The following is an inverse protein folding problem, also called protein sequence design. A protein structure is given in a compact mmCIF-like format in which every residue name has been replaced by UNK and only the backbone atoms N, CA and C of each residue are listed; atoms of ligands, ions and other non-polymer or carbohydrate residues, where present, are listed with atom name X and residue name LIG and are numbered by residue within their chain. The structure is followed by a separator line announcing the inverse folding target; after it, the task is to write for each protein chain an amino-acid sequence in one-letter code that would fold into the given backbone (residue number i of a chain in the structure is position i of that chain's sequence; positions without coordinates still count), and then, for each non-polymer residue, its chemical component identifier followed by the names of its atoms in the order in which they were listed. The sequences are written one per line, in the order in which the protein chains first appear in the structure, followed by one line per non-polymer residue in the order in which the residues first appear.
data_IF_672051214955
#
_entry.id   IF_672051214955
#
_cell.length_a   1.000
_cell.length_b   1.000
_cell.length_c   1.000
_cell.angle_alpha   90.00
_cell.angle_beta   90.00
_cell.angle_gamma   90.00
#
_symmetry.space_group_name_H-M   'P 1'
#
loop_
_entity.id
_entity.type
_entity.pdbx_description
1 polymer ?
#
# COMPACT_ATOMS: atom_id res chain seq x y z
N UNK A 1 25.41 -3.58 -21.32
CA UNK A 1 23.97 -3.74 -21.56
C UNK A 1 23.68 -4.39 -20.16
N UNK A 2 22.88 -3.65 -19.67
CA UNK A 2 22.61 -4.33 -17.97
C UNK A 2 21.15 -4.96 -18.79
N UNK A 3 21.08 -6.68 -18.32
CA UNK A 3 19.91 -7.40 -18.31
C UNK A 3 19.11 -6.50 -17.80
N UNK A 4 17.55 -5.94 -18.47
CA UNK A 4 16.69 -5.85 -18.16
C UNK A 4 16.21 -5.89 -16.79
N UNK A 5 15.99 -5.39 -15.69
CA UNK A 5 15.41 -5.98 -14.39
C UNK A 5 14.15 -6.15 -14.71
N UNK A 6 13.80 -6.81 -14.88
CA UNK A 6 11.95 -7.38 -14.89
C UNK A 6 11.00 -6.15 -14.33
N UNK A 7 9.98 -5.25 -14.34
CA UNK A 7 8.99 -4.72 -13.90
C UNK A 7 7.99 -5.70 -13.46
N UNK A 8 7.49 -5.40 -12.20
CA UNK A 8 6.53 -6.11 -11.42
C UNK A 8 5.49 -4.92 -11.68
N UNK A 9 4.11 -5.54 -12.06
CA UNK A 9 3.06 -4.45 -11.58
C UNK A 9 2.19 -4.82 -10.46
N UNK A 10 2.28 -3.78 -9.67
CA UNK A 10 1.34 -3.72 -8.52
C UNK A 10 0.00 -3.40 -8.86
N UNK A 11 -1.07 -3.83 -7.86
CA UNK A 11 -2.64 -3.41 -8.29
C UNK A 11 -2.61 -1.86 -7.92
N UNK A 12 -3.93 -1.45 -8.14
CA UNK A 12 -4.66 -0.23 -7.64
C UNK A 12 -5.16 0.04 -6.32
N UNK A 13 -5.99 1.10 -6.56
CA UNK A 13 -6.55 1.64 -4.94
C UNK A 13 -7.56 0.62 -5.04
N UNK A 14 -8.12 0.32 -3.81
CA UNK A 14 -8.88 -1.09 -3.86
C UNK A 14 -9.93 -0.69 -3.15
N UNK A 15 -10.24 0.80 -2.74
CA UNK A 15 -11.08 1.53 -2.54
C UNK A 15 -12.17 2.06 -3.06
N UNK A 16 -10.81 2.74 -4.37
CA UNK A 16 -11.72 3.17 -6.06
C UNK A 16 -12.23 2.45 -6.43
N UNK A 17 -11.57 0.80 -6.88
CA UNK A 17 -12.30 -0.10 -7.52
C UNK A 17 -12.88 -0.90 -7.08
N UNK A 18 -13.44 -0.55 -5.47
CA UNK A 18 -15.32 -1.01 -4.90
C UNK A 18 -15.85 0.26 -5.00
N UNK A 19 -15.54 1.54 -5.05
CA UNK A 19 -16.52 2.30 -5.47
C UNK A 19 -17.10 2.90 -7.06
N UNK A 20 -15.99 2.49 -7.82
CA UNK A 20 -16.47 2.33 -9.22
C UNK A 20 -17.28 0.87 -9.63
N UNK A 21 -17.22 0.19 -8.70
CA UNK A 21 -18.43 -1.04 -8.90
C UNK A 21 -19.73 -0.95 -8.31
N UNK A 22 -19.74 0.07 -7.35
CA UNK A 22 -21.07 0.36 -6.98
C UNK A 22 -20.79 0.07 -5.51
N UNK A 23 -19.95 -0.22 -5.05
CA UNK A 23 -20.17 -0.70 -3.39
C UNK A 23 -19.81 0.91 -2.55
N UNK A 24 -20.99 0.55 -1.53
CA UNK A 24 -20.95 1.90 -0.67
C UNK A 24 -19.77 1.36 0.47
N UNK A 25 -18.60 1.75 0.47
CA UNK A 25 -17.43 1.53 1.38
C UNK A 25 -17.49 3.10 2.53
N UNK A 26 -18.53 3.75 2.28
CA UNK A 26 -18.16 5.17 3.40
C UNK A 26 -18.82 4.25 4.99
N UNK A 27 -17.96 5.23 5.68
CA UNK A 27 -18.26 4.95 7.33
C UNK A 27 -17.02 4.57 7.81
N UNK A 28 -16.64 4.28 9.43
CA UNK A 28 -15.53 4.42 10.31
C UNK A 28 -14.77 3.57 9.74
N UNK A 29 -15.54 2.36 9.31
CA UNK A 29 -14.54 0.68 8.92
C UNK A 29 -13.96 0.88 8.02
N UNK A 30 -14.26 1.76 7.03
CA UNK A 30 -14.50 1.92 4.88
C UNK A 30 -13.94 0.67 4.48
N UNK A 31 -12.95 -0.20 4.03
CA UNK A 31 -12.74 -1.09 3.19
C UNK A 31 -12.60 -2.36 4.30
N UNK A 32 -12.69 -2.32 5.59
CA UNK A 32 -12.72 -3.08 6.53
C UNK A 32 -14.24 -3.67 7.21
N UNK A 33 -14.92 -2.55 6.70
CA UNK A 33 -16.61 -3.03 6.66
C UNK A 33 -17.44 -3.84 5.44
N UNK A 34 -16.01 -3.30 4.11
CA UNK A 34 -16.42 -3.82 3.10
C UNK A 34 -16.06 -5.74 3.50
N UNK A 35 -14.83 -6.04 3.87
CA UNK A 35 -14.41 -7.37 4.54
C UNK A 35 -15.33 -8.30 5.19
N UNK A 36 -16.21 -7.68 5.74
CA UNK A 36 -17.50 -8.60 6.80
C UNK A 36 -18.71 -8.63 5.79
N UNK A 37 -19.25 -7.14 5.27
CA UNK A 37 -20.44 -7.24 4.63
C UNK A 37 -20.38 -7.94 3.40
N UNK A 38 -19.34 -7.53 2.51
CA UNK A 38 -19.51 -7.57 1.56
C UNK A 38 -17.83 -8.16 0.56
N UNK A 39 -17.52 -9.31 0.74
CA UNK A 39 -16.33 -10.23 0.65
C UNK A 39 -16.35 -10.71 -0.88
N UNK A 40 -17.42 -10.93 -1.26
CA UNK A 40 -17.59 -10.99 -3.21
C UNK A 40 -16.95 -10.04 -3.88
N UNK A 41 -17.27 -8.70 -3.10
CA UNK A 41 -16.68 -7.40 -4.00
C UNK A 41 -15.35 -7.22 -3.97
N UNK A 42 -14.68 -7.40 -2.54
CA UNK A 42 -13.52 -7.30 -2.50
C UNK A 42 -12.85 -8.14 -3.59
N UNK A 43 -13.33 -9.94 -3.49
CA UNK A 43 -13.07 -11.05 -4.65
C UNK A 43 -12.49 -10.35 -5.89
N UNK A 44 -13.86 -9.84 -6.42
CA UNK A 44 -14.09 -9.25 -7.15
C UNK A 44 -13.21 -8.50 -7.74
N UNK A 45 -12.53 -7.63 -7.17
CA UNK A 45 -11.67 -5.97 -7.19
C UNK A 45 -10.47 -6.59 -7.40
N UNK A 46 -10.36 -7.78 -6.87
CA UNK A 46 -8.63 -8.46 -6.87
C UNK A 46 -8.58 -9.16 -7.75
N UNK A 47 -9.94 -10.06 -8.58
CA UNK A 47 -9.60 -10.20 -9.73
C UNK A 47 -9.55 -9.40 -10.55
N UNK A 48 -10.30 -8.39 -11.17
CA UNK A 48 -10.26 -7.38 -11.91
C UNK A 48 -8.82 -6.52 -12.25
N UNK A 49 -8.20 -6.30 -11.00
CA UNK A 49 -6.86 -5.96 -10.77
C UNK A 49 -5.71 -6.73 -11.86
N UNK A 50 -5.81 -8.13 -11.00
CA UNK A 50 -5.10 -9.36 -11.59
C UNK A 50 -5.33 -9.57 -13.28
N UNK A 51 -6.91 -9.60 -13.85
CA UNK A 51 -7.38 -9.34 -14.72
C UNK A 51 -7.01 -8.66 -15.89
N UNK A 52 -6.20 -7.43 -15.14
CA UNK A 52 -5.51 -5.86 -15.89
C UNK A 52 -4.34 -6.10 -16.01
N UNK A 53 -3.79 -7.34 -15.52
CA UNK A 53 -2.24 -7.53 -15.22
C UNK A 53 -1.51 -7.60 -14.13
N UNK A 54 -1.87 -7.22 -12.89
CA UNK A 54 -1.04 -7.03 -11.98
C UNK A 54 -0.79 -8.63 -11.13
N UNK A 55 0.70 -8.22 -11.35
CA UNK A 55 1.73 -9.35 -11.16
C UNK A 55 1.44 -9.76 -8.96
N UNK A 56 1.07 -8.25 -8.55
CA UNK A 56 1.22 -8.26 -7.31
C UNK A 56 -0.41 -7.57 -6.73
N UNK A 57 -1.17 -8.13 -6.02
CA UNK A 57 -2.13 -7.73 -5.13
C UNK A 57 -2.06 -7.51 -4.12
N UNK A 58 -2.50 -6.14 -2.96
CA UNK A 58 -2.68 -5.85 -1.88
C UNK A 58 -4.28 -6.11 -1.13
N UNK A 59 -3.88 -6.72 0.51
CA UNK A 59 -5.35 -7.45 0.41
C UNK A 59 -5.69 -5.67 1.57
N UNK A 60 -7.37 -6.23 1.51
CA UNK A 60 -8.06 -5.14 2.21
C UNK A 60 -7.55 -4.98 3.79
N UNK A 61 -6.61 -5.27 4.43
CA UNK A 61 -6.57 -4.96 5.66
C UNK A 61 -5.74 -3.31 5.82
N UNK A 62 -5.71 -2.96 5.11
CA UNK A 62 -5.23 -1.25 5.35
C UNK A 62 -5.62 -0.83 7.03
N UNK A 63 -6.55 -0.72 7.01
CA UNK A 63 -7.04 0.04 8.50
C UNK A 63 -7.50 -0.97 9.43
N UNK A 64 -7.56 -2.27 9.47
CA UNK A 64 -8.24 -3.45 9.93
C UNK A 64 -6.77 -3.38 11.63
N UNK A 65 -7.96 -3.31 12.76
CA UNK A 65 -7.12 -3.44 13.78
C UNK A 65 -7.62 -3.37 14.84
N UNK A 66 -7.65 -3.73 16.12
CA UNK A 66 -8.36 -4.35 17.35
C UNK A 66 -9.32 -2.72 18.08
N UNK A 67 -7.89 -2.03 18.19
CA UNK A 67 -8.53 -0.58 17.98
C UNK A 67 -9.45 -0.13 17.67
N UNK A 68 -9.37 0.11 16.33
CA UNK A 68 -10.46 0.33 15.20
C UNK A 68 -11.53 -0.03 15.19
N UNK A 69 -11.67 -1.49 15.42
CA UNK A 69 -12.96 -2.15 15.42
C UNK A 69 -13.84 -1.80 17.02
N UNK A 70 -12.69 -1.67 18.33
CA UNK A 70 -13.71 -1.19 19.33
C UNK A 70 -14.08 -0.17 19.30
N UNK A 71 -13.41 0.85 18.76
CA UNK A 71 -13.65 2.25 18.52
C UNK A 71 -15.61 2.44 17.79
N UNK A 72 -15.11 1.35 16.62
CA UNK A 72 -16.55 1.35 15.79
C UNK A 72 -17.63 0.75 16.50
N UNK A 73 -17.74 -0.13 17.86
CA UNK A 73 -18.61 -0.81 18.55
C UNK A 73 -18.40 -2.30 18.29
N UNK A 74 -17.31 -3.03 17.46
CA UNK A 74 -17.36 -4.58 17.32
C UNK A 74 -16.09 -4.99 18.37
N UNK A 75 -16.47 -6.11 18.55
CA UNK A 75 -15.39 -6.86 19.20
C UNK A 75 -14.00 -6.78 18.84
N UNK A 76 -13.21 -7.07 19.39
CA UNK A 76 -11.32 -6.91 18.83
C UNK A 76 -11.11 -8.46 17.72
N UNK A 77 -11.86 -9.51 18.25
CA UNK A 77 -11.73 -10.47 17.76
C UNK A 77 -12.65 -10.51 16.27
N UNK A 78 -13.43 -9.61 15.96
CA UNK A 78 -13.86 -9.31 14.64
C UNK A 78 -12.80 -8.67 13.97
N UNK A 79 -11.79 -7.97 14.05
CA UNK A 79 -10.77 -7.67 13.67
C UNK A 79 -9.72 -8.68 13.20
N UNK A 80 -9.27 -9.72 14.66
CA UNK A 80 -8.53 -10.82 14.18
C UNK A 80 -9.38 -11.98 13.02
N UNK A 81 -10.72 -11.92 12.83
CA UNK A 81 -10.94 -12.50 11.49
C UNK A 81 -10.81 -12.02 10.37
N UNK A 82 -11.07 -10.30 10.31
CA UNK A 82 -11.23 -9.78 9.10
C UNK A 82 -9.78 -9.70 8.61
N UNK A 83 -8.52 -9.46 9.29
CA UNK A 83 -7.30 -9.75 9.23
C UNK A 83 -6.86 -11.13 8.28
N UNK A 84 -7.83 -11.94 8.60
CA UNK A 84 -7.66 -13.31 8.07
C UNK A 84 -8.40 -13.79 7.05
N UNK A 85 -9.67 -13.16 6.83
CA UNK A 85 -10.36 -13.18 5.84
C UNK A 85 -9.89 -12.31 4.87
N UNK A 86 -9.11 -11.07 4.46
CA UNK A 86 -8.68 -10.32 3.51
C UNK A 86 -7.53 -10.68 2.83
N UNK A 87 -6.37 -12.16 3.86
CA UNK A 87 -5.82 -13.05 2.72
C UNK A 87 -6.57 -13.79 2.26
N UNK A 88 -7.18 -14.29 2.78
CA UNK A 88 -8.30 -15.26 2.18
C UNK A 88 -9.01 -15.19 0.69
N UNK A 89 -9.68 -14.02 0.98
CA UNK A 89 -10.39 -13.55 -0.44
C UNK A 89 -9.29 -13.38 -1.44
N UNK A 90 -8.13 -12.44 -0.56
CA UNK A 90 -7.08 -12.66 -2.51
C UNK A 90 -5.93 -13.74 -2.49
N UNK A 91 -6.17 -14.72 -1.54
CA UNK A 91 -5.62 -16.17 -2.16
C UNK A 91 -6.65 -16.46 -3.19
N UNK A 92 -7.97 -16.66 -3.40
CA UNK A 92 -9.11 -17.13 -3.71
C UNK A 92 -9.03 -16.37 -4.92
N UNK A 93 -9.03 -14.93 -5.18
CA UNK A 93 -8.62 -14.38 -6.56
C UNK A 93 -7.88 -14.75 -6.89
N UNK A 94 -6.48 -15.07 -6.21
CA UNK A 94 -5.01 -15.24 -7.48
C UNK A 94 -5.49 -16.45 -7.11
N UNK A 95 -6.41 -17.66 -7.48
CA UNK A 95 -6.18 -19.23 -7.66
C UNK A 95 -6.01 -19.01 -8.76
N UNK A 96 -5.24 -20.06 -9.03
CA UNK A 96 -4.71 -20.79 -10.78
C UNK A 96 -3.63 -19.35 -11.39
N UNK A 97 -3.73 -18.57 -10.81
CA UNK A 97 -2.41 -17.68 -11.89
C UNK A 97 -1.08 -17.78 -10.83
N UNK A 98 0.02 -16.80 -11.25
CA UNK A 98 1.15 -16.27 -10.76
C UNK A 98 1.26 -15.06 -9.62
N UNK A 99 -0.10 -14.61 -9.43
CA UNK A 99 -0.02 -13.21 -8.67
C UNK A 99 0.40 -13.74 -7.20
N UNK A 100 1.25 -12.77 -6.51
CA UNK A 100 1.54 -12.73 -5.36
C UNK A 100 0.71 -11.84 -4.45
N UNK A 101 0.63 -12.28 -3.66
CA UNK A 101 -0.77 -12.23 -2.33
C UNK A 101 0.34 -11.10 -1.39
N UNK A 102 0.51 -10.01 -1.48
CA UNK A 102 0.57 -8.98 -0.06
C UNK A 102 -0.48 -8.87 0.62
N UNK A 103 -0.11 -9.02 2.14
CA UNK A 103 -0.95 -8.62 3.46
C UNK A 103 -0.72 -7.27 3.66
N UNK A 104 -1.50 -5.76 3.41
CA UNK A 104 -1.87 -4.87 3.99
C UNK A 104 -1.23 -4.63 5.67
N UNK A 105 -0.25 -3.76 5.74
CA UNK A 105 0.14 -2.93 7.03
C UNK A 105 -0.16 -1.73 7.08
N UNK A 106 -1.40 -1.40 6.68
CA UNK A 106 -1.09 0.77 7.01
C UNK A 106 -1.11 1.32 8.36
N UNK A 107 -0.68 2.56 8.19
CA UNK A 107 -0.01 3.52 9.30
C UNK A 107 -1.18 3.29 10.59
N UNK A 108 -0.64 3.61 12.00
CA UNK A 108 -1.67 4.17 13.11
C UNK A 108 -2.23 4.93 12.58
N UNK A 109 -2.16 6.00 11.93
CA UNK A 109 -3.34 7.09 11.61
C UNK A 109 -4.36 6.74 11.10
N UNK A 110 -4.46 5.62 10.68
CA UNK A 110 -5.29 5.07 9.22
C UNK A 110 -6.59 4.71 9.93
N UNK A 111 -6.10 4.10 11.30
CA UNK A 111 -7.88 4.02 12.02
C UNK A 111 -8.35 5.28 12.50
N UNK A 112 -8.06 6.64 12.46
CA UNK A 112 -8.81 7.58 12.83
C UNK A 112 -9.82 8.06 11.53
N UNK A 113 -9.61 7.71 11.14
CA UNK A 113 -10.40 8.64 9.05
C UNK A 113 -10.11 9.89 9.32
N UNK A 114 -9.40 10.58 9.57
CA UNK A 114 -9.30 12.34 10.03
C UNK A 114 -8.05 12.23 8.81
N UNK A 115 -6.99 11.64 8.04
CA UNK A 115 -5.75 12.09 7.27
C UNK A 115 -4.76 12.26 8.29
N UNK A 116 -4.97 11.45 9.39
CA UNK A 116 -3.56 10.85 9.90
C UNK A 116 -2.20 10.57 9.89
N UNK A 117 -2.77 9.07 8.66
CA UNK A 117 -1.92 8.73 8.19
C UNK A 117 -1.09 9.28 6.86
N UNK A 118 -1.36 11.10 7.13
CA UNK A 118 -0.44 11.70 6.37
C UNK A 118 0.35 12.73 6.95
N UNK A 119 0.14 12.62 8.89
CA UNK A 119 0.49 13.26 9.27
C UNK A 119 1.79 12.85 10.22
N UNK A 120 1.26 11.89 10.55
CA UNK A 120 2.48 11.36 11.62
C UNK A 120 1.89 11.90 12.80
N UNK A 121 3.50 11.23 14.02
CA UNK A 121 3.61 12.36 15.28
C UNK A 121 2.32 12.03 15.99
N UNK A 122 1.59 10.75 16.30
CA UNK A 122 0.44 10.52 17.15
C UNK A 122 0.61 10.74 18.33
N UNK A 123 1.99 10.64 19.02
CA UNK A 123 1.86 11.16 20.30
C UNK A 123 1.97 9.87 21.53
N UNK A 124 2.11 9.00 20.37
CA UNK A 124 2.67 7.59 21.12
C UNK A 124 4.02 7.44 21.08
N UNK A 125 4.19 6.75 22.11
CA UNK A 125 5.81 6.37 22.62
C UNK A 125 5.91 5.06 21.29
N UNK A 126 7.37 4.82 21.13
CA UNK A 126 7.79 3.96 19.94
C UNK A 126 7.32 2.49 20.32
N UNK A 127 7.37 1.56 21.88
CA UNK A 127 6.58 0.91 22.07
C UNK A 127 4.86 0.68 21.75
N UNK A 128 4.31 1.70 22.30
CA UNK A 128 3.11 1.71 21.74
C UNK A 128 2.43 0.95 20.00
N UNK A 129 3.89 1.90 19.71
CA UNK A 129 3.50 2.04 18.12
C UNK A 129 3.64 0.24 17.72
N UNK A 130 5.01 0.30 18.12
CA UNK A 130 5.15 -1.88 17.73
C UNK A 130 4.03 -2.18 18.64
N UNK A 131 3.88 -2.42 19.18
CA UNK A 131 2.80 -3.24 20.41
C UNK A 131 1.23 -3.38 19.16
N UNK A 132 0.89 -1.68 18.47
CA UNK A 132 -0.07 -1.67 18.03
C UNK A 132 -0.04 -2.68 16.51
N UNK A 133 1.59 -2.54 16.16
CA UNK A 133 1.71 -3.38 14.54
C UNK A 133 1.86 -4.71 14.75
N UNK A 134 2.37 -4.94 15.74
CA UNK A 134 2.80 -6.74 15.77
C UNK A 134 1.59 -7.32 16.28
N UNK A 135 0.92 -6.73 16.77
CA UNK A 135 -0.73 -7.43 17.08
C UNK A 135 -1.51 -8.04 15.85
N UNK A 136 -1.10 -7.16 14.80
CA UNK A 136 -1.78 -7.09 13.21
C UNK A 136 -1.22 -8.15 12.46
N UNK A 137 0.58 -7.83 12.78
CA UNK A 137 1.17 -8.84 12.11
C UNK A 137 1.20 -9.75 12.11
N UNK A 138 0.96 -10.46 13.55
CA UNK A 138 0.90 -11.77 13.66
C UNK A 138 -0.42 -12.56 13.27
N UNK A 139 -1.52 -11.74 13.25
CA UNK A 139 -2.92 -12.64 12.25
C UNK A 139 -2.72 -12.46 10.68
N UNK A 140 -1.99 -11.86 9.80
CA UNK A 140 -1.62 -11.48 8.93
C UNK A 140 -0.44 -12.72 8.44
N UNK A 141 0.41 -12.94 9.18
CA UNK A 141 1.34 -13.81 8.89
C UNK A 141 0.79 -15.08 9.39
N UNK A 142 0.07 -15.54 10.40
CA UNK A 142 -0.40 -16.42 10.46
C UNK A 142 -1.34 -16.84 9.24
N UNK A 143 -1.90 -16.06 8.39
CA UNK A 143 -3.24 -16.28 7.09
C UNK A 143 -1.83 -16.89 5.95
N UNK A 144 -1.07 -16.81 6.06
CA UNK A 144 0.05 -17.29 4.97
C UNK A 144 0.32 -16.18 3.49
N UNK A 145 -0.21 -15.07 3.83
CA UNK A 145 0.23 -14.64 2.94
C UNK A 145 1.64 -14.69 2.00
N UNK A 146 1.85 -14.21 0.73
CA UNK A 146 3.47 -14.25 0.11
C UNK A 146 4.66 -13.25 0.63
N UNK A 147 4.04 -12.32 1.21
CA UNK A 147 4.83 -10.94 1.81
C UNK A 147 3.67 -10.26 2.93
N UNK A 148 4.10 -8.92 3.36
CA UNK A 148 3.61 -7.31 3.90
C UNK A 148 4.05 -6.74 2.98
N UNK A 149 2.77 -5.81 2.83
CA UNK A 149 3.02 -4.53 1.95
C UNK A 149 2.59 -3.63 3.76
N UNK A 150 4.09 -3.34 3.85
CA UNK A 150 4.15 -2.06 5.26
C UNK A 150 4.11 -0.88 4.48
N UNK A 151 2.86 -0.27 4.19
CA UNK A 151 2.67 1.25 3.29
C UNK A 151 2.01 1.90 4.08
N UNK A 152 2.38 3.31 3.28
CA UNK A 152 1.52 4.77 3.66
C UNK A 152 2.24 5.09 4.85
N UNK A 153 3.78 4.75 5.36
CA UNK A 153 3.98 5.38 6.72
C UNK A 153 4.55 6.25 6.62
N UNK A 154 3.91 7.95 7.33
CA UNK A 154 4.13 9.15 7.11
C UNK A 154 5.24 9.62 8.15
N UNK A 155 6.05 8.17 9.27
CA UNK A 155 6.64 9.18 10.02
C UNK A 155 7.97 8.29 10.18
N UNK A 156 9.24 8.49 10.24
CA UNK A 156 10.26 7.34 9.75
C UNK A 156 10.11 7.31 11.31
N UNK A 157 9.49 7.67 12.51
CA UNK A 157 9.25 6.92 14.56
C UNK A 157 8.93 5.61 14.35
N UNK A 158 7.44 5.76 13.29
CA UNK A 158 6.69 4.54 13.09
C UNK A 158 7.56 3.56 12.43
N UNK A 159 8.38 3.83 11.07
CA UNK A 159 9.30 3.16 10.95
C UNK A 159 10.69 2.24 11.93
N UNK A 160 10.84 2.94 12.62
CA UNK A 160 11.37 2.02 13.63
C UNK A 160 10.56 1.31 14.58
N UNK A 161 9.38 1.79 14.86
CA UNK A 161 8.51 0.65 15.91
C UNK A 161 8.21 -0.62 14.86
N UNK A 162 7.92 -0.28 13.55
CA UNK A 162 7.76 -1.22 12.94
C UNK A 162 8.87 -1.98 13.11
N UNK A 163 10.22 -1.76 12.84
CA UNK A 163 11.53 -2.70 12.99
C UNK A 163 11.17 -3.37 14.45
N UNK A 164 10.67 -3.07 15.47
CA UNK A 164 10.69 -3.71 16.30
C UNK A 164 9.50 -4.81 16.65
N UNK A 165 8.46 -4.31 15.88
CA UNK A 165 7.61 -4.77 15.95
C UNK A 165 7.50 -6.42 14.76
N UNK A 166 8.66 -6.25 13.81
CA UNK A 166 8.82 -7.12 12.89
C UNK A 166 10.18 -8.30 13.60
N UNK A 167 11.16 -7.94 14.68
CA UNK A 167 11.51 -8.74 14.99
C UNK A 167 11.20 -10.33 15.34
N UNK A 168 9.68 -10.23 16.04
CA UNK A 168 9.10 -12.11 16.14
C UNK A 168 9.14 -12.03 14.36
N UNK A 169 9.24 -11.62 13.42
CA UNK A 169 8.73 -12.15 12.20
C UNK A 169 9.65 -12.45 11.44
N UNK A 170 11.27 -12.17 12.04
CA UNK A 170 12.10 -11.83 11.46
C UNK A 170 12.40 -13.06 10.16
N UNK A 171 12.89 -12.27 8.83
CA UNK A 171 12.91 -13.04 7.42
C UNK A 171 11.30 -12.86 6.83
N UNK A 172 10.37 -13.13 7.11
CA UNK A 172 8.89 -12.66 6.74
C UNK A 172 9.44 -11.81 5.45
N UNK A 173 8.96 -11.98 4.14
CA UNK A 173 9.30 -11.24 2.96
C UNK A 173 8.54 -10.12 3.08
N UNK A 174 9.04 -8.80 2.77
CA UNK A 174 8.15 -7.34 2.92
C UNK A 174 8.22 -6.86 2.26
N UNK A 175 8.22 -5.51 1.72
CA UNK A 175 8.21 -3.99 1.45
C UNK A 175 7.87 -3.09 2.50
N UNK A 176 8.76 -1.53 2.15
CA UNK A 176 8.03 -0.66 3.23
C UNK A 176 8.16 0.49 2.16
N UNK A 177 7.12 1.17 2.15
CA UNK A 177 6.89 2.49 1.82
C UNK A 177 6.15 3.63 2.76
N UNK A 178 6.55 4.47 2.05
CA UNK A 178 6.12 5.67 2.28
C UNK A 178 5.37 6.64 2.10
N UNK A 179 4.34 7.82 2.55
CA UNK A 179 3.80 8.70 2.46
C UNK A 179 4.75 10.02 2.03
N UNK A 180 5.08 10.94 1.09
CA UNK A 180 5.60 11.86 1.04
C UNK A 180 4.91 13.21 0.29
N UNK A 181 5.26 14.43 1.56
CA UNK A 181 4.60 15.63 1.22
C UNK A 181 5.40 16.50 -0.09
N UNK A 182 6.83 16.15 -0.20
CA UNK A 182 6.94 16.61 -1.85
C UNK A 182 8.48 16.04 -2.00
N UNK A 183 8.87 16.30 -2.98
CA UNK A 183 10.45 15.85 -3.44
C UNK A 183 11.35 14.83 -2.55
N UNK A 184 11.45 15.39 -1.01
CA UNK A 184 12.79 14.99 -0.45
C UNK A 184 11.86 14.71 1.23
N UNK A 185 11.03 14.90 1.19
CA UNK A 185 10.81 14.64 2.89
C UNK A 185 9.07 13.15 2.96
N UNK A 186 8.64 12.72 3.75
CA UNK A 186 8.00 11.89 4.27
C UNK A 186 6.93 13.17 5.08
N UNK A 187 6.13 12.68 5.18
CA UNK A 187 4.85 13.38 5.34
C UNK A 187 5.12 14.11 6.62
N UNK A 188 5.87 13.57 7.83
CA UNK A 188 5.82 14.22 9.53
C UNK A 188 7.14 14.73 8.96
N UNK A 189 8.01 15.04 8.06
CA UNK A 189 8.98 16.24 7.74
C UNK A 189 10.52 15.56 7.44
N UNK A 190 10.87 14.36 7.91
CA UNK A 190 12.21 14.02 7.70
C UNK A 190 12.35 13.64 6.65
N UNK A 191 13.44 13.53 6.05
CA UNK A 191 14.37 12.98 4.66
C UNK A 191 13.74 11.87 4.28
N UNK A 192 13.53 11.44 3.14
CA UNK A 192 13.34 9.76 2.31
C UNK A 192 14.86 9.29 2.88
N UNK A 193 15.50 10.13 2.83
CA UNK A 193 16.54 9.21 3.14
C UNK A 193 16.91 8.52 4.64
N UNK A 194 16.68 9.63 5.75
CA UNK A 194 16.32 8.72 6.86
C UNK A 194 15.48 7.42 6.66
N UNK A 195 14.60 8.03 6.23
CA UNK A 195 13.45 6.79 6.04
C UNK A 195 13.86 5.57 5.48
N UNK A 196 14.55 5.74 4.34
CA UNK A 196 15.29 4.54 3.62
C UNK A 196 16.17 3.82 4.77
N UNK A 197 16.97 4.85 5.44
CA UNK A 197 17.92 4.39 6.02
C UNK A 197 17.26 3.18 7.56
N UNK A 198 16.20 3.56 7.73
CA UNK A 198 15.92 2.60 9.01
C UNK A 198 15.17 1.31 8.12
N UNK A 199 14.88 1.62 7.11
CA UNK A 199 13.60 0.54 6.31
C UNK A 199 15.32 -0.40 5.94
N UNK A 200 16.49 -0.34 5.52
CA UNK A 200 17.39 -0.90 5.38
C UNK A 200 17.52 -1.89 6.91
N UNK A 201 17.25 -1.81 7.33
CA UNK A 201 17.71 -2.53 9.08
C UNK A 201 16.88 -3.15 9.12
N UNK A 202 15.45 -3.34 8.35
CA UNK A 202 14.59 -4.13 9.07
C UNK A 202 14.61 -5.24 8.16
N UNK A 203 15.11 -6.16 9.39
CA UNK A 203 15.17 -7.89 8.75
C UNK A 203 13.83 -7.96 7.76
N UNK A 204 13.88 -8.82 6.62
CA UNK A 204 13.13 -9.43 5.78
C UNK A 204 12.61 -7.82 4.70
N UNK A 205 12.78 -6.91 5.10
CA UNK A 205 12.68 -5.99 3.83
C UNK A 205 13.18 -5.73 2.87
N UNK A 206 12.96 -6.53 1.69
CA UNK A 206 13.36 -6.56 0.47
C UNK A 206 12.89 -5.40 -0.79
N UNK A 207 12.63 -4.97 -0.36
CA UNK A 207 11.91 -3.27 -1.29
C UNK A 207 11.62 -2.29 -0.73
N UNK A 208 12.01 -0.88 -0.86
CA UNK A 208 11.02 0.12 -0.30
C UNK A 208 11.02 0.92 -1.37
N UNK A 209 10.15 1.76 -0.65
CA UNK A 209 9.47 3.60 -1.76
C UNK A 209 8.71 3.75 -1.25
N UNK A 210 7.87 4.50 -2.36
CA UNK A 210 6.95 5.51 -1.71
C UNK A 210 5.25 4.76 -2.20
N UNK A 211 4.26 5.12 -1.96
CA UNK A 211 3.08 5.28 -2.01
C UNK A 211 1.76 6.39 -1.54
N UNK A 212 0.63 6.39 -1.71
CA UNK A 212 -0.09 7.49 -1.46
C UNK A 212 0.58 8.46 -1.51
N UNK A 213 1.13 9.52 -3.13
CA UNK A 213 1.89 10.56 -3.04
C UNK A 213 1.53 10.58 -4.10
N UNK A 214 1.66 11.99 -4.70
CA UNK A 214 1.24 12.98 -5.56
C UNK A 214 2.16 12.63 -6.29
N UNK A 215 1.27 12.68 -8.07
CA UNK A 215 2.61 11.91 -9.08
C UNK A 215 4.06 12.56 -9.22
N UNK A 216 3.94 13.91 -9.32
CA UNK A 216 4.46 14.76 -9.15
C UNK A 216 5.99 15.34 -8.53
N UNK A 217 5.95 14.20 -7.26
CA UNK A 217 7.18 14.37 -6.32
C UNK A 217 7.71 12.54 -6.24
N UNK A 218 7.42 11.66 -7.61
CA UNK A 218 7.88 10.94 -7.63
C UNK A 218 9.03 10.34 -8.16
N UNK A 219 9.45 10.95 -9.38
CA UNK A 219 10.63 10.84 -10.00
C UNK A 219 11.95 11.68 -9.15
N UNK A 220 11.93 12.99 -8.22
CA UNK A 220 12.84 12.82 -7.06
C UNK A 220 12.80 12.09 -5.99
N UNK A 221 11.51 11.47 -5.79
CA UNK A 221 11.88 10.57 -4.70
C UNK A 221 12.53 9.44 -4.52
N UNK A 222 12.54 9.15 -6.19
CA UNK A 222 12.62 7.37 -6.63
C UNK A 222 14.23 7.97 -6.80
N UNK A 223 14.65 9.07 -7.41
CA UNK A 223 16.20 9.55 -7.21
C UNK A 223 17.39 9.14 -6.53
N UNK A 224 16.40 10.02 -5.42
CA UNK A 224 17.02 9.96 -4.08
C UNK A 224 16.87 8.70 -3.19
N UNK A 225 15.97 8.17 -3.30
CA UNK A 225 16.17 6.49 -2.81
C UNK A 225 17.13 5.12 -3.26
N UNK A 226 17.06 5.32 -5.19
CA UNK A 226 18.03 5.09 -5.60
C UNK A 226 19.52 5.20 -5.33
N UNK A 227 19.74 6.39 -4.88
CA UNK A 227 21.02 6.98 -4.64
C UNK A 227 20.98 6.80 -2.78
N UNK A 228 20.46 6.32 -2.61
CA UNK A 228 20.51 6.14 -0.78
C UNK A 228 20.37 4.80 -0.26
N UNK A 229 19.72 3.92 -1.29
CA UNK A 229 20.48 2.54 -1.50
C UNK A 229 20.18 1.24 -2.57
N UNK A 230 20.43 0.02 -2.79
CA UNK A 230 21.21 -0.90 -3.45
C UNK A 230 19.71 -1.58 -3.29
N UNK A 231 18.42 -1.93 -2.38
CA UNK A 231 17.08 -2.07 -2.47
C UNK A 231 16.25 -2.01 -3.54
N UNK A 232 15.48 -2.78 -4.46
CA UNK A 232 14.83 -2.68 -5.15
C UNK A 232 13.62 -1.59 -4.92
N UNK A 233 13.04 -0.21 -5.81
CA UNK A 233 12.15 0.39 -5.66
C UNK A 233 10.90 0.04 -6.07
N UNK A 234 9.85 0.58 -4.58
CA UNK A 234 8.74 -0.14 -5.44
C UNK A 234 7.60 1.49 -5.12
N UNK A 235 6.78 1.68 -6.26
CA UNK A 235 5.99 2.72 -6.07
C UNK A 235 4.89 2.23 -6.65
N UNK A 236 3.66 3.33 -5.80
CA UNK A 236 2.08 3.47 -6.43
C UNK A 236 1.79 4.63 -5.89
N UNK A 237 1.51 5.57 -6.41
CA UNK A 237 1.40 7.08 -5.94
C UNK A 237 -0.50 7.07 -6.35
N UNK A 238 -0.68 8.41 -5.79
CA UNK A 238 -2.14 8.53 -6.33
C UNK A 238 -1.95 8.35 -7.64
N UNK A 239 -3.20 8.11 -8.11
CA UNK A 239 -3.40 8.85 -9.82
C UNK A 239 -3.07 10.30 -10.18
N UNK A 240 -3.45 11.33 -9.41
CA UNK A 240 -2.72 12.70 -9.23
C UNK A 240 -4.42 13.14 -10.00
N UNK A 241 -4.20 14.44 -10.31
CA UNK A 241 -5.76 15.60 -10.30
C UNK A 241 -5.52 15.86 -9.00
N UNK A 242 -7.70 16.75 -8.90
CA UNK A 242 -8.25 17.09 -8.06
C UNK A 242 -8.78 16.22 -7.36
N UNK A 243 -8.95 15.98 -6.06
CA UNK A 243 -9.91 15.21 -5.15
C UNK A 243 -10.99 16.28 -5.32
N UNK A 244 -12.07 16.14 -5.93
CA UNK A 244 -13.43 16.57 -5.59
C UNK A 244 -14.57 16.29 -4.62
N UNK A 245 -14.84 16.96 -3.87
CA UNK A 245 -15.23 16.48 -2.45
C UNK A 245 -17.18 16.30 -2.57
N UNK A 246 -17.46 16.84 -3.30
CA UNK A 246 -18.86 16.97 -3.99
C UNK A 246 -19.10 15.94 -5.01
N UNK A 247 -18.48 15.15 -5.31
CA UNK A 247 -18.79 14.32 -6.90
C UNK A 247 -17.96 12.98 -5.73
N UNK A 248 -17.07 12.97 -4.93
CA UNK A 248 -16.80 12.01 -4.51
C UNK A 248 -15.39 11.47 -6.02
N UNK A 249 -14.89 11.88 -6.60
CA UNK A 249 -14.19 11.89 -7.13
C UNK A 249 -12.97 12.67 -7.92
N UNK A 250 -11.86 12.07 -8.24
CA UNK A 250 -10.26 12.23 -8.62
C UNK A 250 -10.72 12.89 -10.33
N UNK A 251 -10.59 14.24 -10.37
CA UNK A 251 -11.01 15.19 -11.81
C UNK A 251 -9.41 15.32 -12.13
N UNK A 252 -9.46 15.32 -13.57
CA UNK A 252 -8.55 15.78 -14.21
C UNK A 252 -7.32 14.56 -14.43
N UNK A 253 -7.25 13.50 -14.27
CA UNK A 253 -6.26 12.42 -14.47
C UNK A 253 -6.78 11.36 -15.77
N UNK A 254 -5.61 11.29 -16.68
CA UNK A 254 -6.16 10.63 -17.96
C UNK A 254 -5.42 9.75 -18.22
N UNK A 255 -5.38 8.46 -18.87
CA UNK A 255 -4.81 7.32 -19.18
C UNK A 255 -3.38 7.93 -19.48
N UNK A 256 -3.16 8.31 -20.40
CA UNK A 256 -1.99 9.12 -21.03
C UNK A 256 -1.03 9.69 -19.75
N UNK A 257 -1.80 10.63 -19.18
CA UNK A 257 -0.58 10.75 -17.95
C UNK A 257 0.18 9.56 -17.23
N UNK A 258 -1.05 8.77 -16.63
CA UNK A 258 -0.44 7.43 -15.99
C UNK A 258 0.14 6.57 -16.52
N UNK A 259 0.16 6.26 -17.82
CA UNK A 259 0.95 5.71 -18.74
C UNK A 259 2.63 6.61 -18.78
N UNK A 260 2.24 7.91 -19.14
CA UNK A 260 3.66 8.51 -19.05
C UNK A 260 4.40 8.74 -17.85
N UNK A 261 3.63 8.62 -16.43
CA UNK A 261 4.20 8.44 -15.23
C UNK A 261 4.64 6.81 -14.99
N UNK A 262 4.33 5.54 -15.27
CA UNK A 262 4.84 4.63 -15.56
C UNK A 262 6.10 4.49 -15.86
N UNK A 263 5.91 5.01 -17.05
CA UNK A 263 7.45 4.88 -17.70
C UNK A 263 8.48 5.65 -17.09
N UNK A 264 8.07 7.09 -17.15
CA UNK A 264 9.13 8.03 -16.32
C UNK A 264 9.68 7.32 -14.90
N UNK A 265 9.00 6.93 -14.14
CA UNK A 265 8.86 5.92 -12.63
C UNK A 265 10.38 4.95 -13.22
N UNK A 266 9.82 4.04 -14.00
CA UNK A 266 10.70 2.93 -14.48
C UNK A 266 12.40 3.39 -15.00
N UNK A 267 12.17 4.36 -15.66
CA UNK A 267 13.29 4.86 -16.28
C UNK A 267 14.32 5.73 -15.00
N UNK A 268 13.38 6.79 -14.08
CA UNK A 268 14.13 6.94 -13.22
C UNK A 268 14.66 5.69 -12.23
N UNK A 269 14.31 4.01 -12.11
CA UNK A 269 14.77 3.11 -11.64
C UNK A 269 13.71 2.21 -10.62
N UNK A 270 12.50 2.68 -10.87
CA UNK A 270 11.42 2.06 -10.32
C UNK A 270 11.54 0.45 -10.88
N UNK A 271 11.13 -0.52 -10.11
CA UNK A 271 11.20 -2.02 -10.59
C UNK A 271 9.49 -2.70 -10.34
N UNK A 272 9.13 -2.31 -9.36
CA UNK A 272 7.86 -2.11 -8.85
C UNK A 272 7.02 -1.16 -9.18
N UNK A 273 5.72 -1.40 -9.85
CA UNK A 273 5.20 -0.33 -10.09
C UNK A 273 3.64 -0.10 -10.60
N UNK A 274 2.55 0.49 -9.54
CA UNK A 274 1.30 0.44 -9.42
C UNK A 274 0.56 1.78 -9.23
N UNK A 275 -0.86 2.09 -8.82
CA UNK A 275 -1.44 2.92 -8.32
C UNK A 275 -1.74 2.91 -7.13
N UNK A 276 -2.38 3.90 -6.37
CA UNK A 276 -3.07 3.80 -5.28
C UNK A 276 -4.35 4.67 -5.50
N UNK A 277 -4.86 5.39 -4.39
CA UNK A 277 -5.99 6.26 -4.92
C UNK A 277 -6.40 6.79 -6.27
N UNK A 278 -7.75 6.62 -6.65
CA UNK A 278 -7.91 7.70 -7.73
C UNK A 278 -7.47 6.07 -9.08
N UNK A 279 -6.83 5.03 -9.02
CA UNK A 279 -6.20 4.13 -9.65
C UNK A 279 -6.95 2.92 -9.69
N UNK A 280 -7.96 2.73 -10.75
CA UNK A 280 -8.68 1.19 -11.03
C UNK A 280 -8.14 0.31 -11.59
N UNK A 281 -8.73 -0.70 -11.91
CA UNK A 281 -7.69 -1.70 -12.99
C UNK A 281 -7.73 -1.48 -14.04
N UNK A 282 -8.66 -0.36 -15.24
CA UNK A 282 -8.53 -0.38 -16.32
C UNK A 282 -7.00 1.25 -16.49
N UNK A 283 -6.89 1.82 -15.24
CA UNK A 283 -5.41 2.11 -14.90
C UNK A 283 -4.32 1.17 -15.14
N UNK A 284 -4.22 0.25 -14.17
CA UNK A 284 -3.39 -0.55 -13.97
C UNK A 284 -2.98 -1.40 -15.09
N UNK A 285 -4.19 -1.86 -16.07
CA UNK A 285 -3.92 -2.44 -17.73
C UNK A 285 -3.08 -1.10 -18.20
N UNK A 286 -3.30 0.25 -18.59
CA UNK A 286 -2.37 0.96 -19.31
C UNK A 286 -0.93 1.14 -18.39
N UNK A 287 -1.15 0.26 -17.07
CA UNK A 287 0.80 1.04 -16.58
C UNK A 287 0.99 -1.07 -17.24
N UNK A 288 0.46 -1.62 -16.72
CA UNK A 288 1.08 -2.97 -17.73
C UNK A 288 1.21 -3.06 -18.93
N UNK A 289 0.09 -2.17 -20.08
CA UNK A 289 0.80 -2.55 -21.46
C UNK A 289 1.68 -1.60 -21.88
N UNK A 290 1.89 -0.37 -21.01
CA UNK A 290 3.10 0.57 -21.32
C UNK A 290 4.03 -0.16 -21.11
N UNK A 291 4.28 -1.14 -20.12
CA UNK A 291 5.59 -0.98 -19.24
C UNK A 291 6.20 -2.53 -19.70
N UNK A 292 5.44 -3.85 -19.98
CA UNK A 292 5.15 -4.71 -21.10
C UNK A 292 5.69 -4.80 -22.59
N UNK A 293 5.46 -3.31 -23.09
CA UNK A 293 5.49 -3.21 -24.78
C UNK A 293 6.98 -2.42 -24.61
N UNK A 294 7.90 -2.78 -24.03
CA UNK A 294 8.79 -1.95 -23.80
C UNK A 294 10.31 -2.52 -24.13
#
# INVERSE_FOLDING_TARGET
MSAGRKIVVVDGGLSTQLESMGCDIDGPLWTARALQENPTAIEAAHRAFISAGADVIITGSYQVSRQGFIEAGHAADDADRALGLSVEIARRAAEGTSTVVAASVGPYGAISHDGREYKGNYGLSERQLADFHRERIEFLVAAAPDMLAIETIPDVREAEALAVALEDFAGFPAWITFAAKDEGHVCAGQTIEEAVAVAQSIPGIERVGINCTAPVHVNGLIDRITAATSLPVIVYPNAGGTWDSLSGHWLGVTHEDIVRCAREWRDHGATWIGGCCGTEAEGIGAISEALRAA
#
